data_IF_822477905361
#
_entry.id   IF_822477905361
#
_cell.length_a   1.000
_cell.length_b   1.000
_cell.length_c   1.000
_cell.angle_alpha   90.00
_cell.angle_beta   90.00
_cell.angle_gamma   90.00
#
_symmetry.space_group_name_H-M   'P 1'
#
loop_
_entity.id
_entity.type
_entity.pdbx_description
1 polymer ?
#
# COMPACT_ATOMS: atom_id res chain seq x y z
N UNK A 1 -21.14 -2.07 -19.53
CA UNK A 1 -21.62 -2.92 -18.20
C UNK A 1 -20.99 -2.03 -17.12
N UNK A 2 -22.73 -1.38 -16.30
CA UNK A 2 -22.61 -0.11 -15.30
C UNK A 2 -22.04 -1.29 -13.75
N UNK A 3 -21.39 -0.75 -13.02
CA UNK A 3 -20.73 -1.13 -11.87
C UNK A 3 -22.30 -0.72 -10.97
N UNK A 4 -22.89 -1.52 -10.17
CA UNK A 4 -23.75 -0.91 -9.46
C UNK A 4 -22.83 -0.21 -8.09
N UNK A 5 -23.73 0.75 -7.56
CA UNK A 5 -22.92 1.01 -6.27
C UNK A 5 -23.57 0.39 -5.08
N UNK A 6 -22.19 0.06 -4.31
CA UNK A 6 -22.26 -0.66 -3.09
C UNK A 6 -22.17 -0.16 -2.25
N UNK A 7 -23.38 0.73 -1.90
CA UNK A 7 -23.41 1.86 -0.48
C UNK A 7 -23.53 1.12 0.41
N UNK A 8 -22.98 1.45 1.66
CA UNK A 8 -22.94 0.58 3.30
C UNK A 8 -24.30 1.35 4.23
N UNK A 9 -24.48 3.09 3.90
CA UNK A 9 -24.96 3.78 4.57
C UNK A 9 -24.91 4.65 5.47
N UNK A 10 -23.39 4.48 5.80
CA UNK A 10 -22.44 5.02 6.70
C UNK A 10 -21.45 5.51 6.42
N UNK A 11 -20.86 6.58 6.67
CA UNK A 11 -19.11 6.96 6.51
C UNK A 11 -18.01 5.74 6.54
N UNK A 12 -17.61 5.45 5.73
CA UNK A 12 -16.25 5.01 6.20
C UNK A 12 -15.16 5.06 4.72
N UNK A 13 -13.99 4.93 5.57
CA UNK A 13 -12.96 5.29 5.01
C UNK A 13 -11.87 3.83 4.65
N UNK A 14 -10.57 3.94 3.53
CA UNK A 14 -10.09 3.26 3.13
C UNK A 14 -8.23 4.59 2.64
N UNK A 15 -7.65 4.10 3.48
CA UNK A 15 -5.88 5.06 2.71
C UNK A 15 -5.13 4.14 2.02
N UNK A 16 -4.41 5.01 1.14
CA UNK A 16 -3.71 4.07 -0.01
C UNK A 16 -2.35 5.25 0.68
N UNK A 17 -1.22 4.91 0.55
CA UNK A 17 -0.03 5.16 1.02
C UNK A 17 0.84 5.10 0.14
N UNK A 18 1.47 5.85 -1.14
CA UNK A 18 2.82 5.48 -2.17
C UNK A 18 3.92 5.81 -1.26
N UNK A 19 5.00 5.19 -1.42
CA UNK A 19 6.32 5.53 -1.29
C UNK A 19 7.11 5.51 -2.15
N UNK A 20 8.01 6.32 -2.26
CA UNK A 20 9.27 6.28 -3.09
C UNK A 20 10.29 6.09 -2.86
N UNK A 21 10.49 5.01 -3.53
CA UNK A 21 11.90 4.03 -2.99
C UNK A 21 13.41 4.98 -3.64
N UNK A 22 14.02 5.17 -2.39
CA UNK A 22 15.48 5.65 -2.92
C UNK A 22 16.54 5.28 -2.87
N UNK A 23 17.49 5.16 -3.10
CA UNK A 23 19.15 4.88 -2.73
C UNK A 23 19.47 5.76 -1.17
N UNK A 24 20.44 4.86 -0.82
CA UNK A 24 20.60 5.07 0.61
C UNK A 24 21.16 6.11 1.12
N UNK A 25 22.62 6.42 -0.33
CA UNK A 25 23.78 6.95 -0.37
C UNK A 25 23.15 8.44 -0.84
N UNK A 26 22.92 8.38 -2.31
CA UNK A 26 22.48 9.64 -3.55
C UNK A 26 21.00 10.00 -3.02
N UNK A 27 19.97 9.40 -2.43
CA UNK A 27 18.47 9.61 -2.63
C UNK A 27 18.56 9.99 -3.68
N UNK A 28 18.56 9.64 -4.31
CA UNK A 28 18.09 9.67 -6.33
C UNK A 28 17.18 8.45 -6.28
N UNK A 29 15.84 8.35 -6.79
CA UNK A 29 14.71 7.06 -6.70
C UNK A 29 15.08 6.44 -7.58
N UNK A 30 15.00 4.98 -6.80
CA UNK A 30 15.55 3.58 -7.85
C UNK A 30 14.84 2.42 -7.79
N UNK A 31 14.71 2.06 -9.13
CA UNK A 31 13.61 0.96 -9.43
C UNK A 31 13.42 -0.64 -9.14
N UNK A 32 13.69 -0.30 -7.57
CA UNK A 32 14.31 -2.07 -6.90
C UNK A 32 12.84 -2.22 -6.77
N UNK A 33 11.38 -2.13 -7.04
CA UNK A 33 9.82 -2.01 -6.02
C UNK A 33 10.05 -3.70 -6.51
N UNK A 34 10.43 -4.58 -7.58
CA UNK A 34 10.23 -6.02 -8.12
C UNK A 34 11.39 -6.72 -7.41
N UNK A 35 12.47 -5.84 -6.78
CA UNK A 35 13.07 -7.16 -5.77
C UNK A 35 13.12 -6.78 -4.02
N UNK A 36 12.62 -5.83 -3.84
CA UNK A 36 11.55 -5.58 -2.76
C UNK A 36 9.92 -6.47 -2.21
N UNK A 37 9.89 -6.53 -3.59
CA UNK A 37 8.28 -7.95 -3.50
C UNK A 37 8.90 -9.05 -3.25
N UNK A 38 10.25 -9.41 -4.25
CA UNK A 38 10.78 -10.96 -4.08
C UNK A 38 11.32 -11.07 -2.32
N UNK A 39 11.88 -10.05 -1.93
CA UNK A 39 12.97 -9.98 -0.80
C UNK A 39 11.30 -9.84 0.43
N UNK A 40 10.12 -9.18 0.23
CA UNK A 40 9.81 -9.35 1.26
C UNK A 40 8.07 -10.72 1.06
N UNK A 41 8.45 -11.00 0.38
CA UNK A 41 7.62 -12.61 0.14
C UNK A 41 8.75 -13.59 0.79
N UNK A 42 9.86 -13.20 0.73
CA UNK A 42 10.64 -14.76 1.25
C UNK A 42 10.82 -14.23 2.65
N UNK A 43 10.97 -13.44 3.19
CA UNK A 43 10.91 -13.33 4.24
C UNK A 43 9.56 -13.11 5.33
N UNK A 44 8.34 -12.57 4.80
CA UNK A 44 7.51 -12.13 5.60
C UNK A 44 5.95 -13.08 4.85
N UNK A 45 6.10 -13.82 3.71
CA UNK A 45 5.30 -14.37 2.80
C UNK A 45 4.45 -13.58 2.07
N UNK A 46 3.24 -13.56 1.47
CA UNK A 46 2.59 -12.99 0.60
C UNK A 46 2.08 -11.68 1.57
N UNK A 47 2.21 -10.09 1.03
CA UNK A 47 1.63 -9.33 2.19
C UNK A 47 0.51 -8.40 1.01
N UNK A 48 -1.06 -9.00 1.27
CA UNK A 48 -2.20 -8.56 0.67
C UNK A 48 -2.50 -6.92 0.82
N UNK A 49 -1.77 -6.13 1.75
CA UNK A 49 -2.02 -5.08 1.67
C UNK A 49 -0.85 -4.49 0.99
N UNK A 50 0.08 -4.67 0.37
CA UNK A 50 1.19 -3.67 -0.13
C UNK A 50 1.27 -4.49 -1.24
N UNK A 51 1.40 -3.23 -2.69
CA UNK A 51 0.91 -3.38 -3.88
C UNK A 51 1.84 -2.94 -4.91
N UNK A 52 1.80 -3.28 -5.80
CA UNK A 52 3.29 -2.79 -7.06
C UNK A 52 2.02 -1.66 -7.56
N UNK A 53 2.77 -0.64 -8.19
CA UNK A 53 2.45 0.18 -8.45
C UNK A 53 3.09 0.74 -10.02
N UNK A 54 2.70 1.47 -11.12
CA UNK A 54 2.77 1.72 -12.27
C UNK A 54 4.61 1.98 -12.62
N UNK A 55 5.23 2.75 -11.58
CA UNK A 55 6.60 3.17 -11.78
C UNK A 55 7.17 2.38 -10.97
N UNK A 56 8.09 1.34 -11.41
CA UNK A 56 9.43 0.49 -10.56
C UNK A 56 9.37 1.03 -9.45
N UNK A 57 10.09 2.49 -8.92
CA UNK A 57 10.35 3.09 -8.08
C UNK A 57 9.16 3.18 -6.86
N UNK A 58 8.20 3.36 -6.69
CA UNK A 58 7.11 2.96 -5.92
C UNK A 58 6.35 2.01 -5.50
N UNK A 59 5.77 2.12 -4.40
CA UNK A 59 4.87 0.84 -3.47
C UNK A 59 4.13 1.54 -2.74
N UNK A 60 2.92 1.02 -3.21
CA UNK A 60 1.74 1.83 -2.11
C UNK A 60 1.33 0.57 -0.81
N UNK A 61 1.09 1.01 -0.09
CA UNK A 61 0.66 0.07 1.34
C UNK A 61 -1.04 1.19 1.57
N UNK A 62 -2.22 -0.10 1.41
CA UNK A 62 -3.19 -0.06 1.99
C UNK A 62 -3.78 -0.53 2.89
N UNK A 63 -5.12 0.37 3.58
CA UNK A 63 -5.26 0.00 4.72
C UNK A 63 -6.56 -0.96 4.27
N UNK A 64 -7.55 -1.94 5.27
CA UNK A 64 -9.04 -1.93 5.10
C UNK A 64 -9.96 -1.03 5.27
N UNK A 65 -11.21 -1.11 4.78
CA UNK A 65 -12.27 -0.55 5.00
C UNK A 65 -12.19 0.01 6.72
N UNK A 66 -11.77 0.90 6.90
CA UNK A 66 -11.69 1.22 8.47
C UNK A 66 -13.15 2.50 8.93
N UNK A 67 -13.61 2.34 9.97
CA UNK A 67 -14.79 3.57 10.70
C UNK A 67 -13.99 4.75 11.23
N UNK A 68 -12.77 4.47 11.62
CA UNK A 68 -11.89 5.96 11.89
C UNK A 68 -10.88 6.18 11.61
N UNK A 69 -10.30 7.38 11.51
CA UNK A 69 -9.05 7.65 11.35
C UNK A 69 -8.03 7.06 12.14
N UNK A 70 -8.10 6.65 13.78
CA UNK A 70 -7.51 5.49 14.09
C UNK A 70 -7.10 4.43 14.03
N UNK A 71 -8.03 4.03 13.22
CA UNK A 71 -8.09 2.43 12.69
C UNK A 71 -7.41 1.90 11.55
N UNK A 72 -7.52 3.47 10.96
CA UNK A 72 -6.96 2.93 9.57
C UNK A 72 -5.10 3.77 10.11
N UNK A 73 -4.67 4.35 10.84
CA UNK A 73 -3.22 4.61 11.58
C UNK A 73 -2.70 3.49 12.09
N UNK A 74 -3.62 3.19 13.13
CA UNK A 74 -3.22 1.61 14.02
C UNK A 74 -2.92 0.73 13.02
N UNK A 75 -3.53 0.24 12.03
CA UNK A 75 -3.65 -0.65 10.16
C UNK A 75 -1.70 -0.46 9.73
N UNK A 76 -1.74 1.01 9.34
CA UNK A 76 -0.94 1.38 8.64
C UNK A 76 0.46 1.21 9.49
N UNK A 77 0.35 0.95 10.90
CA UNK A 77 1.34 0.91 11.96
C UNK A 77 1.99 -0.67 12.11
N UNK A 78 0.91 -1.78 11.84
CA UNK A 78 1.57 -2.75 11.74
C UNK A 78 2.41 -3.77 11.66
#
# INVERSE_FOLDING_TARGET
MLIEFGGDGRPTLGVEWEFALVDKVTRDLVNAAPELFDLTTQRHGEQPRLHKELLLNTVELTTGICNTVGEAADELTE
#
